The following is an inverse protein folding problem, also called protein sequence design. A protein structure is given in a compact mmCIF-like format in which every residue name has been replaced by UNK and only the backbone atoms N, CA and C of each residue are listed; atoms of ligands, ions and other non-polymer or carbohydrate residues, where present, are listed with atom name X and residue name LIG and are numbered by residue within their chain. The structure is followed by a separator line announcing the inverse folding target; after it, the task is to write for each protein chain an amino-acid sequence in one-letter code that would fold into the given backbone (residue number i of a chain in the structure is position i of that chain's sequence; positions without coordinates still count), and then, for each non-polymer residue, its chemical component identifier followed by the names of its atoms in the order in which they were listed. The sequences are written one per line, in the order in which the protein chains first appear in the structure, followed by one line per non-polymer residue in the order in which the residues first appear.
data_IF_447461288865
#
_entry.id   IF_447461288865
#
_cell.length_a   1.000
_cell.length_b   1.000
_cell.length_c   1.000
_cell.angle_alpha   90.00
_cell.angle_beta   90.00
_cell.angle_gamma   90.00
#
_symmetry.space_group_name_H-M   'P 1'
#
loop_
_entity.id
_entity.type
_entity.pdbx_description
1 polymer ?
#
# COMPACT_ATOMS: atom_id res chain seq x y z
N UNK A 1 7.61 7.40 26.58
CA UNK A 1 6.72 8.41 26.12
C UNK A 1 5.13 7.48 26.24
N UNK A 2 3.88 8.36 25.86
CA UNK A 2 3.01 7.40 25.25
C UNK A 2 2.84 7.40 23.98
N UNK A 3 2.36 6.18 23.32
CA UNK A 3 2.72 5.63 21.98
C UNK A 3 2.06 7.08 21.17
N UNK A 4 0.48 7.55 21.65
CA UNK A 4 -0.02 8.47 20.82
C UNK A 4 0.82 9.33 20.72
N UNK A 5 1.35 10.43 21.66
CA UNK A 5 2.75 11.34 21.43
C UNK A 5 3.38 10.82 20.83
N UNK A 6 4.25 10.12 20.61
CA UNK A 6 5.16 9.33 19.63
C UNK A 6 4.97 9.88 18.37
N UNK A 7 3.09 9.17 18.14
CA UNK A 7 3.22 8.84 16.65
C UNK A 7 2.48 10.60 16.35
N UNK A 8 2.40 11.63 17.10
CA UNK A 8 2.03 12.36 16.54
C UNK A 8 3.07 13.30 16.18
N UNK A 9 4.14 13.27 17.19
CA UNK A 9 5.70 13.91 16.89
C UNK A 9 6.09 12.83 15.61
N UNK A 10 6.05 11.79 15.57
CA UNK A 10 6.31 11.02 14.36
C UNK A 10 5.81 11.48 12.87
N UNK A 11 4.76 12.20 12.96
CA UNK A 11 3.60 12.65 12.15
C UNK A 11 3.28 11.05 11.35
N UNK A 12 3.05 10.44 12.40
CA UNK A 12 2.74 8.65 11.68
C UNK A 12 1.05 8.30 12.33
N UNK A 13 0.43 7.22 11.84
CA UNK A 13 -0.74 7.15 12.41
C UNK A 13 -0.36 6.23 13.64
N UNK A 14 -1.75 5.89 14.84
CA UNK A 14 -1.13 5.20 16.25
C UNK A 14 -0.70 3.65 15.72
N UNK A 15 -1.47 3.16 14.77
CA UNK A 15 -1.59 1.63 14.27
C UNK A 15 -0.58 1.89 13.65
N UNK A 16 0.14 2.52 13.25
CA UNK A 16 1.93 2.35 12.48
C UNK A 16 2.81 2.86 13.54
N UNK A 17 2.47 3.36 14.67
CA UNK A 17 3.19 3.43 15.77
C UNK A 17 3.25 2.28 16.63
N UNK A 18 2.30 1.53 16.88
CA UNK A 18 2.29 0.34 17.44
C UNK A 18 2.51 -0.91 16.87
N UNK A 19 2.37 -1.38 15.17
CA UNK A 19 3.62 -1.89 14.59
C UNK A 19 5.10 -1.73 14.83
N UNK A 20 5.47 -0.49 14.41
CA UNK A 20 6.89 -0.14 14.94
C UNK A 20 7.53 -0.46 16.21
N UNK A 21 6.74 -0.35 17.16
CA UNK A 21 7.04 -0.77 18.31
C UNK A 21 6.92 -3.10 18.69
N UNK A 22 6.34 -3.31 17.58
CA UNK A 22 5.82 -4.55 17.82
C UNK A 22 7.20 -5.10 16.83
N UNK A 23 8.00 -4.33 16.09
CA UNK A 23 9.50 -4.84 15.03
C UNK A 23 10.44 -4.03 16.03
N UNK A 24 10.40 -3.70 17.52
CA UNK A 24 11.67 -3.38 18.18
C UNK A 24 11.94 -1.80 18.06
N UNK A 25 11.20 -0.77 17.49
CA UNK A 25 11.26 0.41 17.83
C UNK A 25 11.29 1.15 19.08
N UNK A 26 12.42 2.04 19.42
CA UNK A 26 12.68 2.53 20.63
C UNK A 26 11.34 3.40 21.38
N UNK A 27 10.80 3.59 21.91
CA UNK A 27 9.77 4.29 22.38
C UNK A 27 9.67 5.34 23.95
N UNK A 28 11.16 4.81 24.21
CA UNK A 28 12.03 6.03 25.32
C UNK A 28 11.86 7.05 24.98
N UNK A 29 12.70 7.57 23.98
CA UNK A 29 13.03 9.09 23.48
C UNK A 29 12.32 9.24 22.18
N UNK A 30 12.23 10.21 21.61
CA UNK A 30 11.70 10.49 20.00
C UNK A 30 12.87 10.52 18.97
N UNK A 31 13.83 10.66 19.43
CA UNK A 31 15.47 10.66 18.92
C UNK A 31 15.73 9.61 18.54
N UNK A 32 15.79 8.42 19.56
CA UNK A 32 15.92 6.87 18.71
C UNK A 32 15.13 6.51 18.05
N UNK A 33 13.54 6.83 18.81
CA UNK A 33 12.27 6.42 17.72
C UNK A 33 12.86 7.02 15.88
N UNK A 34 13.15 8.14 15.70
CA UNK A 34 13.88 8.92 14.40
C UNK A 34 14.87 7.82 13.83
N UNK A 35 15.90 7.82 14.53
CA UNK A 35 16.36 6.76 14.03
C UNK A 35 16.28 5.22 13.64
N UNK A 36 15.72 4.75 14.53
CA UNK A 36 15.40 3.54 14.13
C UNK A 36 14.60 3.25 12.85
N UNK A 37 13.58 4.14 12.67
CA UNK A 37 12.52 4.63 11.59
C UNK A 37 13.58 4.70 10.51
N UNK A 38 14.53 5.73 10.15
CA UNK A 38 15.46 5.94 8.98
C UNK A 38 15.68 4.74 8.41
N UNK A 39 16.44 3.91 9.76
CA UNK A 39 17.05 2.42 9.58
C UNK A 39 16.14 1.67 8.95
N UNK A 40 15.33 1.57 9.51
CA UNK A 40 13.98 0.71 9.13
C UNK A 40 12.94 0.70 8.35
N UNK A 41 13.17 2.03 7.52
CA UNK A 41 12.29 2.41 6.69
C UNK A 41 12.28 1.66 5.37
N UNK A 42 11.23 0.45 5.07
CA UNK A 42 11.27 -0.14 3.89
C UNK A 42 10.64 0.57 2.53
N UNK A 43 11.95 0.92 2.14
CA UNK A 43 12.20 2.25 1.24
C UNK A 43 10.75 1.71 -0.36
N UNK A 44 11.27 0.14 -0.63
CA UNK A 44 10.00 -0.23 -1.41
C UNK A 44 8.39 -0.44 -1.25
N UNK A 45 8.26 0.19 0.32
CA UNK A 45 6.79 0.42 0.42
C UNK A 45 6.67 1.82 0.59
N UNK A 46 7.83 2.28 0.31
CA UNK A 46 7.24 3.78 0.50
C UNK A 46 6.39 4.40 -1.22
N UNK A 47 5.80 5.50 -1.22
CA UNK A 47 4.73 5.46 -2.49
C UNK A 47 5.77 6.04 -3.71
N UNK A 48 7.22 6.31 -3.48
CA UNK A 48 7.77 6.65 -4.43
C UNK A 48 8.66 5.34 -5.50
N UNK A 49 8.59 4.75 -4.51
CA UNK A 49 9.01 3.06 -4.98
C UNK A 49 8.20 1.45 -4.60
N UNK A 50 6.61 2.11 -4.01
CA UNK A 50 5.91 1.36 -4.54
C UNK A 50 5.84 0.62 -6.03
N UNK A 51 5.85 -0.69 -6.12
CA UNK A 51 5.70 -1.38 -7.13
C UNK A 51 4.63 -1.84 -7.25
N UNK A 52 3.61 -0.92 -7.64
CA UNK A 52 2.47 -1.08 -8.09
C UNK A 52 2.60 -1.98 -9.72
N UNK A 53 2.86 -3.11 -9.24
CA UNK A 53 3.20 -4.05 -10.62
C UNK A 53 1.89 -4.62 -11.01
N UNK A 54 0.84 -3.95 -10.96
CA UNK A 54 -0.22 -4.46 -11.79
C UNK A 54 -0.68 -3.00 -12.45
N UNK A 55 0.20 -2.87 -13.62
CA UNK A 55 -0.30 -2.24 -14.72
C UNK A 55 -1.79 -3.10 -15.51
N UNK A 56 -2.26 -2.75 -14.96
CA UNK A 56 -4.04 -3.55 -14.88
C UNK A 56 -4.21 -2.84 -16.27
N UNK A 57 -4.36 -4.43 -17.13
CA UNK A 57 -4.32 -4.53 -18.68
C UNK A 57 -5.16 -3.39 -18.82
N UNK A 58 -5.44 -2.13 -19.83
CA UNK A 58 -6.70 -1.98 -20.01
C UNK A 58 -7.23 -2.69 -20.92
N UNK A 59 -8.30 -2.91 -20.15
CA UNK A 59 -9.29 -4.24 -20.71
C UNK A 59 -10.20 -3.92 -22.33
N UNK A 60 -9.38 -3.97 -23.56
CA UNK A 60 -9.42 -3.38 -24.38
C UNK A 60 -10.87 -4.18 -24.68
N UNK A 61 -12.09 -3.38 -24.82
CA UNK A 61 -13.33 -4.21 -25.47
C UNK A 61 -13.09 -5.15 -26.47
N UNK A 62 -12.92 -6.53 -26.94
CA UNK A 62 -13.06 -6.81 -27.96
C UNK A 62 -14.33 -6.45 -28.81
N UNK A 63 -14.02 -5.77 -30.09
CA UNK A 63 -14.66 -5.44 -31.07
C UNK A 63 -15.74 -6.62 -31.42
N UNK A 64 -16.36 -7.11 -30.72
CA UNK A 64 -17.37 -8.56 -30.90
C UNK A 64 -18.33 -7.46 -32.36
N UNK A 65 -17.78 -8.26 -33.73
CA UNK A 65 -18.31 -7.96 -34.88
C UNK A 65 -19.79 -8.83 -34.56
N UNK A 66 -21.15 -7.29 -34.51
CA UNK A 66 -22.25 -8.32 -33.84
C UNK A 66 -23.32 -9.09 -35.45
N UNK A 67 -22.21 -9.70 -36.54
CA UNK A 67 -22.95 -10.17 -37.74
C UNK A 67 -23.26 -11.59 -37.65
N UNK A 68 -23.17 -12.44 -36.70
CA UNK A 68 -23.35 -13.78 -36.91
C UNK A 68 -24.39 -14.19 -35.22
N UNK A 69 -25.35 -13.72 -35.59
CA UNK A 69 -26.66 -14.28 -34.88
C UNK A 69 -27.72 -13.92 -35.61
N UNK A 70 -28.13 -14.32 -36.63
CA UNK A 70 -29.13 -14.48 -37.55
C UNK A 70 -29.66 -16.24 -38.26
N UNK A 71 -30.61 -16.92 -37.61
CA UNK A 71 -31.56 -17.61 -38.13
C UNK A 71 -30.65 -18.95 -38.62
N UNK A 72 -30.74 -20.34 -37.90
CA UNK A 72 -31.49 -21.63 -38.05
C UNK A 72 -31.89 -21.97 -37.04
N UNK A 73 -33.32 -21.62 -37.00
CA UNK A 73 -34.47 -22.48 -36.81
C UNK A 73 -35.36 -22.26 -37.38
N UNK A 74 -35.32 -23.96 -38.00
CA UNK A 74 -36.41 -23.76 -39.57
C UNK A 74 -36.50 -25.78 -38.96
N UNK A 75 -37.71 -26.18 -38.60
CA UNK A 75 -38.19 -27.41 -38.18
C UNK A 75 -38.09 -28.41 -37.48
#
# INVERSE_FOLDING_TARGET
MKISELAQRLRISRQMAYRYKARGMPCNSLESALEWRRQNLDVTQTKNWRIDGNPGVRFKPLHINKHTFNNDKSR
#
